data_IF_554755520999
#
_entry.id   IF_554755520999
#
_cell.length_a   1.000
_cell.length_b   1.000
_cell.length_c   1.000
_cell.angle_alpha   90.00
_cell.angle_beta   90.00
_cell.angle_gamma   90.00
#
_symmetry.space_group_name_H-M   'P 1'
#
loop_
_entity.id
_entity.type
_entity.pdbx_description
1 polymer ?
#
# COMPACT_ATOMS: atom_id res chain seq x y z
N UNK A 1 28.35 5.83 -4.22
CA UNK A 1 27.32 6.93 -4.44
C UNK A 1 26.08 6.08 -3.02
N UNK A 2 25.85 6.84 -1.98
CA UNK A 2 24.86 6.48 -0.86
C UNK A 2 23.95 7.41 -1.11
N UNK A 3 22.59 6.79 -1.88
CA UNK A 3 21.33 6.56 -2.37
C UNK A 3 20.77 7.17 -0.20
N UNK A 4 20.96 7.92 0.06
CA UNK A 4 20.12 8.34 1.13
C UNK A 4 18.66 8.90 0.96
N UNK A 5 17.97 8.22 0.06
CA UNK A 5 16.14 8.35 0.59
C UNK A 5 16.10 8.74 1.43
N UNK A 6 16.08 9.67 2.34
CA UNK A 6 15.00 9.56 3.66
C UNK A 6 13.95 10.11 3.44
N UNK A 7 12.84 9.58 2.55
CA UNK A 7 11.69 9.64 3.06
C UNK A 7 11.12 10.20 4.64
N UNK A 8 10.97 11.42 5.19
CA UNK A 8 10.44 11.65 6.00
C UNK A 8 9.26 11.05 6.85
N UNK A 9 9.44 10.83 8.10
CA UNK A 9 7.91 9.93 8.79
C UNK A 9 6.45 10.81 8.08
N UNK A 10 6.44 11.69 7.67
CA UNK A 10 4.60 11.59 6.87
C UNK A 10 5.03 11.36 5.40
N UNK A 11 6.12 11.44 4.67
CA UNK A 11 5.68 10.82 3.20
C UNK A 11 5.95 9.46 3.33
N UNK A 12 6.77 8.72 4.43
CA UNK A 12 6.20 7.44 4.88
C UNK A 12 5.24 6.41 4.94
N UNK A 13 4.68 7.78 6.00
CA UNK A 13 3.02 7.30 6.47
C UNK A 13 2.19 7.43 5.43
N UNK A 14 2.04 8.15 4.29
CA UNK A 14 1.48 8.52 3.43
C UNK A 14 1.50 7.40 2.36
N UNK A 15 2.34 6.90 1.61
CA UNK A 15 3.00 6.16 1.22
C UNK A 15 2.55 4.77 1.31
N UNK A 16 2.95 4.61 3.00
CA UNK A 16 2.12 3.02 3.46
C UNK A 16 0.57 2.88 3.08
N UNK A 17 -0.01 3.99 2.95
CA UNK A 17 -1.85 4.45 3.28
C UNK A 17 -2.00 3.96 2.23
N UNK A 18 -1.32 4.94 1.45
CA UNK A 18 -1.72 4.12 -0.43
C UNK A 18 -1.56 3.12 -0.49
N UNK A 19 -0.98 2.18 -0.02
CA UNK A 19 -0.46 0.89 -0.18
C UNK A 19 -1.18 0.00 0.01
N UNK A 20 -1.73 0.43 1.63
CA UNK A 20 -2.81 -0.54 2.40
C UNK A 20 -4.07 -0.50 1.54
N UNK A 21 -4.26 1.09 1.06
CA UNK A 21 -5.41 1.18 0.31
C UNK A 21 -5.63 0.36 -0.98
N UNK A 22 -4.36 -0.18 -1.87
CA UNK A 22 -4.27 -0.43 -3.26
C UNK A 22 -4.27 -1.83 -2.65
N UNK A 23 -3.80 -2.64 -1.89
CA UNK A 23 -4.34 -3.96 -0.78
C UNK A 23 -5.56 -4.32 -0.69
N UNK A 24 -6.17 -3.63 -0.37
CA UNK A 24 -7.79 -3.66 0.02
C UNK A 24 -8.74 -3.75 -1.14
N UNK A 25 -8.44 -3.02 -2.40
CA UNK A 25 -9.02 -2.50 -3.70
C UNK A 25 -8.73 -4.02 -4.47
N UNK A 26 -7.57 -4.28 -4.04
CA UNK A 26 -7.04 -5.25 -5.03
C UNK A 26 -8.13 -6.69 -4.14
N UNK A 27 -8.42 -7.13 -2.86
CA UNK A 27 -9.03 -7.69 -2.10
C UNK A 27 -10.36 -7.59 -2.16
N UNK A 28 -11.19 -6.51 -2.92
CA UNK A 28 -12.41 -6.36 -3.12
C UNK A 28 -12.43 -6.51 -4.08
N UNK A 29 -12.04 -6.49 -5.21
CA UNK A 29 -12.10 -6.99 -6.33
C UNK A 29 -11.72 -8.13 -6.80
N UNK A 30 -10.81 -8.92 -6.46
CA UNK A 30 -10.30 -9.84 -7.07
C UNK A 30 -10.41 -11.43 -5.75
N UNK A 31 -10.56 -10.85 -4.59
CA UNK A 31 -10.51 -11.65 -3.92
C UNK A 31 -9.13 -12.15 -3.13
N UNK A 32 -7.77 -11.64 -4.08
CA UNK A 32 -6.80 -11.96 -3.65
C UNK A 32 -6.07 -10.69 -3.04
N UNK A 33 -4.58 -11.04 -3.03
CA UNK A 33 -3.97 -9.70 -2.50
C UNK A 33 -3.30 -9.42 -3.27
N UNK A 34 -2.52 -7.88 -3.42
CA UNK A 34 -1.82 -7.17 -4.34
C UNK A 34 -0.85 -8.00 -4.80
N UNK A 35 -0.45 -7.98 -5.94
CA UNK A 35 0.74 -8.65 -6.44
C UNK A 35 2.00 -8.15 -6.60
N UNK A 36 3.00 -8.71 -6.27
CA UNK A 36 4.57 -7.61 -6.05
C UNK A 36 4.94 -6.55 -7.79
N UNK A 37 4.40 -7.07 -8.51
CA UNK A 37 4.70 -6.09 -9.57
C UNK A 37 3.94 -4.56 -9.17
N UNK A 38 2.24 -5.22 -9.08
CA UNK A 38 1.81 -3.84 -8.83
C UNK A 38 2.08 -2.75 -7.40
N UNK A 39 2.50 -3.47 -6.60
CA UNK A 39 3.12 -2.76 -5.66
C UNK A 39 4.33 -1.98 -5.98
N UNK A 40 5.22 -2.48 -6.50
CA UNK A 40 6.28 -1.65 -7.16
C UNK A 40 5.88 -0.54 -8.40
N UNK A 41 4.65 -0.77 -8.87
CA UNK A 41 3.94 -0.14 -9.82
C UNK A 41 3.47 1.28 -9.20
N UNK A 42 3.09 0.97 -7.99
CA UNK A 42 1.85 2.05 -7.33
C UNK A 42 3.10 2.67 -6.91
N UNK A 43 4.08 2.35 -6.32
CA UNK A 43 5.21 2.91 -5.25
C UNK A 43 5.81 4.24 -6.28
N UNK A 44 6.01 3.72 -7.44
CA UNK A 44 6.69 4.44 -8.36
C UNK A 44 5.75 5.36 -9.09
N UNK A 45 4.01 5.37 -8.96
CA UNK A 45 3.28 6.33 -9.37
C UNK A 45 3.50 7.41 -8.06
N UNK A 46 3.56 6.96 -7.27
CA UNK A 46 3.16 7.53 -5.76
C UNK A 46 4.97 8.52 -5.66
N UNK A 47 5.42 7.99 -5.99
CA UNK A 47 7.24 8.41 -6.02
C UNK A 47 6.95 9.76 -6.73
N UNK A 48 6.69 9.49 -8.24
CA UNK A 48 6.80 10.34 -9.28
C UNK A 48 5.95 11.17 -8.67
N UNK A 49 4.30 11.08 -8.43
CA UNK A 49 3.58 12.28 -7.94
C UNK A 49 3.79 13.33 -6.86
N UNK A 50 4.41 12.82 -6.17
CA UNK A 50 4.86 13.24 -4.92
C UNK A 50 6.58 13.82 -5.16
N UNK A 51 7.09 13.70 -5.92
CA UNK A 51 8.83 14.29 -6.11
C UNK A 51 9.70 13.31 -5.26
N UNK A 52 9.16 12.44 -4.92
CA UNK A 52 9.78 11.74 -4.01
C UNK A 52 10.64 10.59 -4.28
N UNK A 53 11.87 10.34 -3.39
CA UNK A 53 12.88 8.91 -3.96
C UNK A 53 12.28 8.27 -2.76
N UNK A 54 12.34 7.05 -3.14
CA UNK A 54 12.24 6.09 -2.25
C UNK A 54 13.12 4.92 -2.17
N UNK A 55 14.36 5.08 -0.88
CA UNK A 55 14.94 3.69 -0.99
C UNK A 55 14.83 2.35 -1.71
N UNK A 56 15.19 1.41 -1.73
CA UNK A 56 15.14 0.25 -2.45
C UNK A 56 14.93 -0.69 -1.20
N UNK A 57 15.15 -0.41 0.16
CA UNK A 57 14.98 -0.97 0.97
C UNK A 57 13.49 -0.75 1.95
N UNK A 58 13.36 1.03 1.60
CA UNK A 58 12.11 1.36 2.10
C UNK A 58 10.78 0.83 1.31
N UNK A 59 11.18 0.65 -0.13
CA UNK A 59 10.28 -0.13 -1.31
C UNK A 59 9.43 -1.67 -0.60
N UNK A 60 10.95 -1.92 -0.24
CA UNK A 60 10.63 -3.40 0.27
C UNK A 60 9.72 -3.48 1.34
N UNK A 61 10.47 -2.45 2.42
CA UNK A 61 9.39 -2.75 3.94
C UNK A 61 7.98 -2.17 4.05
N UNK A 62 7.71 -0.93 3.27
CA UNK A 62 6.64 -0.73 3.51
C UNK A 62 6.03 -1.16 2.50
N UNK A 63 6.14 -2.02 1.35
CA UNK A 63 5.51 -3.18 0.48
C UNK A 63 5.12 -4.47 1.35
N UNK A 64 5.87 -4.87 2.04
CA UNK A 64 5.66 -6.02 2.68
C UNK A 64 4.75 -5.42 4.13
N UNK A 65 4.94 -4.45 4.55
CA UNK A 65 4.31 -3.84 5.62
C UNK A 65 2.62 -3.46 5.32
N UNK A 66 2.57 -2.81 4.04
CA UNK A 66 0.98 -2.59 3.27
C UNK A 66 0.30 -4.03 3.35
N UNK A 67 0.30 -5.27 3.49
CA UNK A 67 -0.11 -6.50 3.02
C UNK A 67 -0.45 -6.51 4.63
N UNK A 68 0.52 -7.03 5.58
CA UNK A 68 0.61 -6.94 6.97
C UNK A 68 -1.00 -5.86 7.58
N UNK A 69 -0.63 -4.51 7.20
CA UNK A 69 -1.81 -3.49 7.84
C UNK A 69 -3.34 -4.05 7.27
N UNK A 70 -3.25 -4.36 6.12
CA UNK A 70 -4.85 -4.24 5.31
C UNK A 70 -5.07 -5.93 5.26
N UNK A 71 -4.36 -7.02 5.98
CA UNK A 71 -4.72 -8.36 6.36
C UNK A 71 -5.47 -7.77 7.93
N UNK A 72 -4.54 -6.91 8.61
CA UNK A 72 -5.18 -6.60 9.97
C UNK A 72 -6.60 -5.57 9.85
N UNK A 73 -6.52 -4.99 8.83
CA UNK A 73 -8.08 -4.75 8.54
C UNK A 73 -9.10 -4.94 8.21
N UNK A 74 -8.67 -6.23 6.96
CA UNK A 74 -10.03 -7.98 7.03
C UNK A 74 -10.52 -8.39 7.67
N UNK A 75 -9.68 -8.56 8.82
CA UNK A 75 -10.07 -9.48 10.01
C UNK A 75 -11.09 -8.57 10.85
N UNK A 76 -11.17 -6.98 10.64
CA UNK A 76 -11.98 -5.90 11.46
C UNK A 76 -13.82 -6.43 11.23
N UNK A 77 -14.73 -6.18 12.03
CA UNK A 77 -15.91 -6.76 11.45
C UNK A 77 -16.53 -5.63 10.66
N UNK A 78 -16.80 -5.84 9.69
CA UNK A 78 -17.16 -4.77 8.46
C UNK A 78 -16.16 -4.39 7.44
N UNK A 79 -15.44 -5.52 7.64
CA UNK A 79 -14.26 -4.87 6.54
C UNK A 79 -14.08 -6.77 5.62
N UNK A 80 -14.16 -7.59 6.59
CA UNK A 80 -14.19 -9.27 6.41
C UNK A 80 -14.80 -9.47 5.19
N UNK A 81 -15.22 -9.12 4.51
CA UNK A 81 -16.83 -9.25 3.33
C UNK A 81 -16.49 -8.51 2.14
N UNK A 82 -16.58 -8.93 1.01
CA UNK A 82 -15.79 -8.31 0.21
C UNK A 82 -16.86 -7.05 -0.56
N UNK A 83 -18.13 -7.52 -0.66
CA UNK A 83 -19.45 -7.28 -0.85
C UNK A 83 -19.73 -5.79 0.31
N UNK A 84 -19.44 -5.68 1.55
CA UNK A 84 -19.32 -5.14 2.51
C UNK A 84 -18.08 -3.78 2.11
N UNK A 85 -17.20 -4.33 1.71
CA UNK A 85 -15.60 -3.16 1.37
C UNK A 85 -16.36 -3.00 0.01
N UNK A 86 -17.02 -2.85 -1.12
CA UNK A 86 -17.21 -2.55 -1.99
C UNK A 86 -18.36 -1.50 -1.79
N UNK A 87 -18.91 -1.88 -0.96
CA UNK A 87 -20.40 -0.84 -0.30
C UNK A 87 -20.15 0.43 0.39
N UNK A 88 -19.31 0.31 0.62
CA UNK A 88 -18.14 1.68 1.48
C UNK A 88 -17.06 2.25 0.46
N UNK A 89 -16.57 2.05 -0.61
CA UNK A 89 -16.24 2.76 -1.70
C UNK A 89 -16.67 3.75 -2.13
N UNK A 90 -16.51 4.98 -2.43
CA UNK A 90 -17.18 6.00 -3.59
C UNK A 90 -17.47 5.60 -4.59
#
# INVERSE_FOLDING_TARGET
MTYSSKLDDEARAELLCYLVAGQLVARARTSGWMRTDHVVELQSIWANANGAQVSWLDRLRLGARSEMVALNFAELPGFADSDSLAQRMP
#
